data_IF_128686240550
#
_entry.id   IF_128686240550
#
_cell.length_a   1.000
_cell.length_b   1.000
_cell.length_c   1.000
_cell.angle_alpha   90.00
_cell.angle_beta   90.00
_cell.angle_gamma   90.00
#
_symmetry.space_group_name_H-M   'P 1'
#
loop_
_entity.id
_entity.type
_entity.pdbx_description
1 polymer ?
#
# COMPACT_ATOMS: atom_id res chain seq x y z
N UNK A 1 -8.13 10.49 -13.05
CA UNK A 1 -8.88 9.85 -11.62
C UNK A 1 -7.80 11.04 -10.96
N UNK A 2 -7.87 11.00 -9.68
CA UNK A 2 -7.05 11.42 -8.45
C UNK A 2 -6.42 10.48 -7.85
N UNK A 3 -5.19 10.79 -7.25
CA UNK A 3 -4.78 9.96 -6.19
C UNK A 3 -5.46 9.75 -4.89
N UNK A 4 -5.29 8.81 -4.26
CA UNK A 4 -6.01 8.34 -2.93
C UNK A 4 -5.31 7.58 -2.33
N UNK A 5 -5.49 7.87 -0.96
CA UNK A 5 -4.73 7.19 0.48
C UNK A 5 -5.30 5.88 0.26
N UNK A 6 -5.07 5.09 0.26
CA UNK A 6 -5.10 3.65 0.46
C UNK A 6 -5.04 3.45 2.25
N UNK A 7 -4.53 3.81 3.42
CA UNK A 7 -3.71 3.40 4.31
C UNK A 7 -2.75 4.75 4.99
N UNK A 8 -3.32 5.18 6.27
CA UNK A 8 -2.01 6.05 7.11
C UNK A 8 -2.37 5.39 8.71
N UNK A 9 -0.60 5.52 8.43
CA UNK A 9 -0.46 5.21 9.87
C UNK A 9 -0.75 5.71 10.87
N UNK A 10 -1.14 5.44 12.54
CA UNK A 10 -2.56 6.47 12.99
C UNK A 10 -1.55 7.76 13.65
N UNK A 11 -0.09 7.33 13.73
CA UNK A 11 0.88 8.09 14.34
C UNK A 11 1.60 8.89 13.33
N UNK A 12 0.80 8.94 11.94
CA UNK A 12 1.47 9.57 10.92
C UNK A 12 2.35 9.36 10.36
N UNK A 13 3.35 8.12 10.43
CA UNK A 13 4.65 8.03 9.95
C UNK A 13 5.02 6.72 9.01
N UNK A 14 3.63 7.33 8.55
CA UNK A 14 3.62 6.29 7.15
C UNK A 14 2.39 6.32 5.89
N UNK A 15 2.46 6.00 5.06
CA UNK A 15 1.22 6.24 3.98
C UNK A 15 1.49 5.30 2.55
N UNK A 16 0.30 4.77 2.25
CA UNK A 16 -0.05 4.08 0.73
C UNK A 16 -1.13 4.71 0.19
N UNK A 17 -0.54 5.10 -0.82
CA UNK A 17 -1.20 5.81 -1.77
C UNK A 17 -1.10 5.40 -3.23
N UNK A 18 -2.20 5.44 -3.83
CA UNK A 18 -2.16 4.76 -5.37
C UNK A 18 -2.97 6.18 -5.68
N UNK A 19 -2.05 5.81 -7.15
CA UNK A 19 -2.20 7.09 -8.26
C UNK A 19 -3.01 6.33 -9.81
N UNK A 20 -3.67 6.21 -10.09
CA UNK A 20 -4.28 5.36 -11.10
C UNK A 20 -4.45 6.18 -12.10
N UNK A 21 -4.07 7.28 -12.29
CA UNK A 21 -3.78 7.98 -13.44
C UNK A 21 -2.74 7.95 -14.07
N UNK A 22 -1.46 7.58 -13.35
CA UNK A 22 -0.14 7.02 -13.63
C UNK A 22 0.11 5.46 -13.65
N UNK A 23 -0.64 4.81 -13.20
CA UNK A 23 -0.65 3.36 -12.63
C UNK A 23 0.42 3.19 -11.85
N UNK A 24 0.28 3.59 -10.52
CA UNK A 24 0.99 3.49 -9.65
C UNK A 24 0.83 3.17 -8.00
N UNK A 25 1.53 2.92 -7.41
CA UNK A 25 1.50 2.53 -5.57
C UNK A 25 2.43 3.55 -5.23
N UNK A 26 2.43 4.28 -4.57
CA UNK A 26 3.53 5.15 -3.64
C UNK A 26 3.19 4.44 -1.95
N UNK A 27 4.45 4.11 -1.82
CA UNK A 27 4.57 3.66 -0.09
C UNK A 27 5.56 4.64 0.44
N UNK A 28 5.31 5.54 1.67
CA UNK A 28 6.76 5.89 1.92
C UNK A 28 6.23 5.64 3.90
N UNK A 29 7.33 5.98 3.88
CA UNK A 29 7.82 5.11 5.76
C UNK A 29 8.68 6.59 6.10
N UNK A 30 8.14 7.19 6.76
CA UNK A 30 9.23 8.38 7.67
C UNK A 30 10.61 7.61 8.89
N UNK A 31 10.11 6.80 9.24
CA UNK A 31 11.22 5.86 10.27
C UNK A 31 12.24 5.28 9.13
N UNK A 32 11.68 4.94 8.03
CA UNK A 32 13.10 4.53 7.39
C UNK A 32 13.03 5.88 6.31
N UNK A 33 13.00 6.72 6.43
CA UNK A 33 13.05 7.84 5.99
C UNK A 33 12.98 7.74 4.03
N UNK A 34 12.14 6.61 3.97
CA UNK A 34 11.89 6.20 2.44
C UNK A 34 10.75 6.26 1.66
N UNK A 35 10.50 6.50 0.51
CA UNK A 35 9.69 6.83 -0.49
C UNK A 35 9.96 5.77 -1.93
N UNK A 36 8.95 4.50 -1.75
CA UNK A 36 8.65 3.45 -2.42
C UNK A 36 7.77 3.41 -4.06
N UNK A 37 8.22 4.10 -5.04
CA UNK A 37 7.11 4.19 -6.03
C UNK A 37 7.18 2.67 -6.86
N UNK A 38 6.11 1.81 -6.88
CA UNK A 38 5.69 0.75 -8.02
C UNK A 38 4.70 0.95 -9.14
N UNK A 39 5.22 0.57 -10.09
CA UNK A 39 4.13 0.39 -11.51
C UNK A 39 3.60 -0.67 -10.85
N UNK A 40 1.84 -0.11 -11.04
CA UNK A 40 0.84 -1.02 -10.94
C UNK A 40 -0.33 -0.96 -11.36
N UNK A 41 -0.56 -2.15 -12.77
CA UNK A 41 -1.85 -1.43 -12.90
C UNK A 41 -3.47 -2.44 -12.13
N UNK A 42 -4.60 -2.34 -12.74
CA UNK A 42 -5.64 -3.07 -11.91
C UNK A 42 -5.48 -4.53 -11.68
N UNK A 43 -5.13 -4.91 -12.72
CA UNK A 43 -4.66 -6.52 -11.98
C UNK A 43 -3.66 -6.84 -11.40
N UNK A 44 -2.95 -6.14 -11.37
CA UNK A 44 -1.71 -5.87 -9.95
C UNK A 44 -2.07 -5.31 -8.56
N UNK A 45 -3.22 -4.44 -8.47
CA UNK A 45 -3.91 -4.25 -7.64
C UNK A 45 -4.50 -5.11 -6.77
N UNK A 46 -5.40 -5.65 -7.63
CA UNK A 46 -6.41 -7.29 -7.63
C UNK A 46 -5.65 -8.49 -6.77
N UNK A 47 -4.49 -8.56 -7.07
CA UNK A 47 -3.35 -9.70 -6.95
C UNK A 47 -2.58 -9.03 -5.45
N UNK A 48 -2.56 -7.78 -5.19
CA UNK A 48 -1.53 -7.32 -4.26
C UNK A 48 -2.81 -7.43 -3.27
N UNK A 49 -3.89 -7.27 -3.36
CA UNK A 49 -5.20 -6.83 -2.00
C UNK A 49 -5.74 -8.59 -1.55
N UNK A 50 -5.55 -9.57 -2.70
CA UNK A 50 -5.32 -10.94 -2.29
C UNK A 50 -4.17 -11.35 -1.28
N UNK A 51 -3.16 -11.01 -1.87
CA UNK A 51 -1.93 -10.92 -1.02
C UNK A 51 -1.92 -10.19 -0.01
N UNK A 52 -2.28 -9.41 0.69
CA UNK A 52 -2.35 -8.87 1.46
C UNK A 52 -3.67 -9.26 2.76
N UNK A 53 -4.55 -9.91 2.30
CA UNK A 53 -5.96 -10.78 3.21
C UNK A 53 -4.83 -11.75 3.74
N UNK A 54 -4.28 -12.63 2.70
CA UNK A 54 -3.46 -14.11 3.50
C UNK A 54 -2.74 -13.14 4.05
N UNK A 55 -1.89 -12.19 4.04
CA UNK A 55 -0.76 -11.85 4.85
C UNK A 55 -1.41 -11.79 6.26
N UNK A 56 -2.78 -10.39 6.11
CA UNK A 56 -3.52 -10.30 7.33
C UNK A 56 -3.59 -11.91 8.53
N UNK A 57 -4.60 -13.06 7.65
CA UNK A 57 -5.18 -14.30 8.21
C UNK A 57 -4.07 -14.66 8.92
N UNK A 58 -2.59 -14.77 8.52
CA UNK A 58 -1.39 -15.21 9.06
C UNK A 58 -0.69 -14.36 9.94
N UNK A 59 -0.91 -13.15 10.32
CA UNK A 59 -0.33 -12.18 11.29
C UNK A 59 -1.55 -12.09 12.56
N UNK A 60 -2.73 -12.37 12.77
CA UNK A 60 -3.72 -12.96 13.45
C UNK A 60 -3.90 -14.29 14.24
N UNK A 61 -3.43 -15.10 13.31
CA UNK A 61 -2.83 -16.80 13.87
C UNK A 61 -1.55 -16.89 14.75
N UNK A 62 -0.31 -15.76 14.50
CA UNK A 62 0.48 -15.94 15.54
C UNK A 62 0.72 -14.59 16.44
N UNK A 63 -0.71 -14.00 17.11
CA UNK A 63 -0.86 -13.36 18.15
C UNK A 63 -0.96 -13.85 19.24
#
# INVERSE_FOLDING_TARGET
>A
MKPAILYRHPEGRGVVVADPAHHRLIVSSDDEASTVTVCIGPDGLRALAEKLRETADVMEVVQ
#
